data_IF_835238616885
#
_entry.id   IF_835238616885
#
_cell.length_a   1.000
_cell.length_b   1.000
_cell.length_c   1.000
_cell.angle_alpha   90.00
_cell.angle_beta   90.00
_cell.angle_gamma   90.00
#
_symmetry.space_group_name_H-M   'P 1'
#
loop_
_entity.id
_entity.type
_entity.pdbx_description
1 polymer ?
#
# COMPACT_ATOMS: atom_id res chain seq x y z
N UNK A 1 34.75 30.73 -65.76
CA UNK A 1 35.73 29.85 -66.72
C UNK A 1 37.03 29.23 -66.00
N UNK A 2 37.42 28.01 -65.73
CA UNK A 2 37.34 26.78 -65.73
C UNK A 2 38.08 26.27 -64.41
N UNK A 3 37.14 25.01 -64.78
CA UNK A 3 38.71 23.58 -64.63
C UNK A 3 38.50 23.13 -63.13
N UNK A 4 38.77 22.13 -63.20
CA UNK A 4 38.39 20.39 -63.34
C UNK A 4 38.24 19.73 -62.42
N UNK A 5 37.17 18.62 -62.17
CA UNK A 5 37.61 17.57 -61.52
C UNK A 5 38.80 16.92 -61.95
N UNK A 6 39.04 15.57 -61.33
CA UNK A 6 38.56 14.12 -62.07
C UNK A 6 38.65 12.96 -60.48
N UNK A 7 37.63 12.17 -60.68
CA UNK A 7 38.06 11.00 -60.81
C UNK A 7 38.55 9.82 -60.52
N UNK A 8 38.58 9.12 -59.53
CA UNK A 8 37.91 8.04 -59.39
C UNK A 8 38.54 7.14 -58.56
N UNK A 9 37.54 5.93 -58.03
CA UNK A 9 37.75 4.28 -58.08
C UNK A 9 37.14 4.27 -56.65
N UNK A 10 35.91 2.79 -56.82
CA UNK A 10 35.34 1.99 -56.04
C UNK A 10 36.20 0.83 -55.75
N UNK A 11 35.95 0.85 -54.65
CA UNK A 11 36.15 -1.10 -54.07
C UNK A 11 34.67 -1.04 -53.11
N UNK A 12 33.96 -2.02 -53.57
CA UNK A 12 33.47 -2.87 -52.42
C UNK A 12 34.17 -3.58 -51.61
N UNK A 13 33.20 -3.66 -50.40
CA UNK A 13 32.91 -4.89 -49.75
C UNK A 13 32.93 -4.86 -48.56
N UNK A 14 31.85 -5.50 -47.50
CA UNK A 14 31.52 -6.58 -46.27
C UNK A 14 30.99 -5.45 -45.54
N UNK A 15 29.58 -5.72 -45.78
CA UNK A 15 28.86 -5.45 -44.13
C UNK A 15 29.13 -5.96 -43.21
N UNK A 16 30.11 -6.13 -41.98
CA UNK A 16 29.89 -6.60 -40.75
C UNK A 16 28.74 -6.64 -40.03
N UNK A 17 28.30 -8.22 -39.75
CA UNK A 17 27.19 -8.56 -39.01
C UNK A 17 27.17 -7.87 -37.79
N UNK A 18 26.60 -7.47 -37.14
CA UNK A 18 26.19 -6.93 -35.93
C UNK A 18 25.97 -8.20 -35.19
N UNK A 19 26.95 -8.68 -34.24
CA UNK A 19 26.65 -9.70 -33.43
C UNK A 19 26.12 -8.94 -32.37
N UNK A 20 25.06 -9.16 -31.61
CA UNK A 20 23.98 -8.43 -30.99
C UNK A 20 24.84 -9.16 -29.42
N UNK A 21 25.84 -8.43 -29.10
CA UNK A 21 26.25 -8.61 -27.54
C UNK A 21 25.28 -8.43 -27.01
N UNK A 22 24.95 -10.43 -26.40
CA UNK A 22 24.37 -10.22 -25.36
C UNK A 22 25.04 -10.05 -23.71
N UNK A 23 24.66 -8.82 -23.26
CA UNK A 23 25.50 -8.17 -22.39
C UNK A 23 24.92 -9.21 -21.38
N UNK A 24 26.37 -10.21 -20.68
CA UNK A 24 26.69 -10.68 -19.91
C UNK A 24 26.76 -10.04 -18.70
N UNK A 25 25.68 -10.19 -17.88
CA UNK A 25 26.29 -9.11 -16.53
C UNK A 25 26.89 -10.07 -15.41
N UNK A 26 28.16 -9.35 -15.36
CA UNK A 26 29.27 -9.15 -14.84
C UNK A 26 28.64 -9.79 -13.73
N UNK A 27 28.94 -11.28 -12.71
CA UNK A 27 28.97 -11.58 -11.77
C UNK A 27 29.05 -10.46 -10.26
N UNK A 28 28.26 -9.93 -9.54
CA UNK A 28 28.37 -9.19 -8.59
C UNK A 28 29.82 -9.34 -7.87
N UNK A 29 30.34 -8.26 -7.59
CA UNK A 29 31.72 -8.12 -7.16
C UNK A 29 31.84 -8.37 -5.64
N UNK A 30 33.38 -9.51 -5.03
CA UNK A 30 33.14 -10.06 -3.87
C UNK A 30 32.89 -8.85 -2.45
N UNK A 31 32.69 -7.75 -2.68
CA UNK A 31 32.54 -6.83 -1.97
C UNK A 31 31.19 -6.74 -1.81
N UNK A 32 30.36 -6.59 -2.89
CA UNK A 32 29.03 -6.82 -2.79
C UNK A 32 28.59 -7.82 -2.08
N UNK A 33 29.38 -8.94 -2.20
CA UNK A 33 28.31 -10.35 -1.36
C UNK A 33 29.04 -10.25 -0.17
N UNK A 34 30.32 -9.03 0.21
CA UNK A 34 30.39 -9.08 1.44
C UNK A 34 29.45 -8.08 2.35
N UNK A 35 28.71 -6.77 1.64
CA UNK A 35 28.17 -6.13 2.24
C UNK A 35 26.70 -6.42 2.55
N UNK A 36 26.19 -7.66 1.65
CA UNK A 36 25.05 -8.40 1.58
C UNK A 36 24.88 -9.55 2.43
N UNK A 37 25.88 -10.34 2.77
CA UNK A 37 26.26 -10.94 4.54
C UNK A 37 26.46 -10.03 5.51
N UNK A 38 26.68 -9.00 5.42
CA UNK A 38 26.56 -7.94 6.80
C UNK A 38 25.51 -7.87 7.12
N UNK A 39 24.88 -7.04 6.16
CA UNK A 39 22.95 -6.92 6.70
C UNK A 39 22.63 -8.53 7.07
N UNK A 40 22.57 -9.36 6.25
CA UNK A 40 22.41 -10.92 7.37
C UNK A 40 23.34 -10.86 8.61
N UNK A 41 23.92 -10.41 8.52
CA UNK A 41 24.56 -10.74 10.18
C UNK A 41 23.76 -9.50 11.13
N UNK A 42 23.51 -7.99 10.54
CA UNK A 42 22.85 -7.41 10.70
C UNK A 42 21.16 -7.90 11.88
N UNK A 43 21.00 -8.94 10.74
CA UNK A 43 19.25 -9.33 11.14
C UNK A 43 19.08 -10.51 11.98
N UNK A 44 21.12 -10.56 12.51
CA UNK A 44 20.94 -11.59 13.40
C UNK A 44 21.82 -11.64 14.56
N UNK A 45 21.78 -10.34 14.77
CA UNK A 45 22.33 -9.64 16.13
C UNK A 45 21.13 -9.57 17.51
N UNK A 46 20.39 -9.67 16.99
CA UNK A 46 19.17 -9.83 18.07
C UNK A 46 19.09 -11.14 18.87
N UNK A 47 19.34 -12.08 18.15
CA UNK A 47 19.25 -13.81 18.51
C UNK A 47 20.11 -14.20 18.51
N UNK A 48 20.52 -14.62 20.23
CA UNK A 48 21.69 -15.50 20.64
C UNK A 48 21.74 -17.05 20.61
N UNK A 49 22.54 -17.50 19.63
CA UNK A 49 22.90 -19.09 19.44
C UNK A 49 21.39 -19.91 18.81
N UNK A 50 21.48 -20.57 18.04
CA UNK A 50 21.78 -21.82 17.16
C UNK A 50 20.46 -22.06 16.04
N UNK A 51 21.51 -22.43 14.83
CA UNK A 51 20.57 -23.18 14.39
C UNK A 51 19.11 -23.36 13.37
N UNK A 52 19.43 -22.85 11.76
CA UNK A 52 18.81 -23.41 10.93
C UNK A 52 16.79 -23.38 10.74
N UNK A 53 16.65 -22.70 9.89
CA UNK A 53 15.09 -22.58 9.67
C UNK A 53 14.50 -21.01 9.94
N UNK A 54 13.70 -20.96 8.54
CA UNK A 54 13.22 -19.88 8.03
C UNK A 54 12.27 -19.17 9.59
N UNK A 55 12.80 -18.31 10.32
CA UNK A 55 11.18 -17.52 11.14
C UNK A 55 10.44 -16.63 11.13
N UNK A 56 9.54 -16.95 11.21
CA UNK A 56 8.20 -15.61 11.16
C UNK A 56 8.47 -14.81 11.88
N UNK A 57 8.02 -13.88 11.14
CA UNK A 57 7.63 -12.12 12.16
C UNK A 57 7.11 -12.59 13.40
N UNK A 58 8.41 -11.41 14.21
CA UNK A 58 7.98 -11.34 15.44
C UNK A 58 6.84 -11.48 16.16
N UNK A 59 5.62 -11.31 15.86
CA UNK A 59 4.43 -10.93 16.18
C UNK A 59 3.65 -12.82 15.56
N UNK A 60 4.07 -12.94 14.56
CA UNK A 60 3.75 -14.50 14.68
C UNK A 60 4.66 -15.45 15.37
N UNK A 61 5.88 -15.62 15.69
CA UNK A 61 6.25 -16.19 16.67
C UNK A 61 5.84 -16.24 17.91
N UNK A 62 5.80 -14.99 18.59
CA UNK A 62 5.02 -14.35 19.83
C UNK A 62 3.64 -14.70 20.09
N UNK A 63 2.42 -14.95 18.86
CA UNK A 63 1.35 -16.08 18.85
C UNK A 63 1.49 -17.04 19.05
N UNK A 64 2.63 -18.22 18.75
CA UNK A 64 2.94 -19.51 19.25
C UNK A 64 3.63 -19.86 20.75
N UNK A 65 3.76 -18.92 20.56
CA UNK A 65 4.54 -19.28 22.53
C UNK A 65 3.50 -18.79 23.52
N UNK A 66 2.63 -17.85 23.42
CA UNK A 66 1.64 -17.51 24.00
C UNK A 66 0.24 -19.02 23.91
N UNK A 67 0.75 -19.73 22.61
CA UNK A 67 -0.15 -20.59 22.40
C UNK A 67 0.28 -22.07 23.34
N UNK A 68 1.71 -22.11 23.68
CA UNK A 68 2.89 -23.51 24.03
C UNK A 68 2.73 -22.93 25.06
N UNK A 69 2.19 -22.20 25.94
CA UNK A 69 2.34 -21.65 27.49
C UNK A 69 1.31 -22.00 28.56
N UNK A 70 0.29 -22.11 27.56
CA UNK A 70 -1.33 -22.31 27.96
C UNK A 70 -1.72 -24.11 28.16
N UNK A 71 -0.53 -24.67 29.00
CA UNK A 71 -0.87 -26.21 29.41
C UNK A 71 -0.72 -26.26 30.58
N UNK A 72 -1.84 -27.00 31.09
CA UNK A 72 -2.57 -27.14 32.31
C UNK A 72 -1.79 -27.50 33.59
N UNK A 73 -1.70 -26.63 35.09
CA UNK A 73 -1.24 -26.89 36.10
C UNK A 73 -2.50 -27.37 36.67
N UNK A 74 -2.41 -28.69 37.49
CA UNK A 74 -3.49 -29.27 38.24
C UNK A 74 -3.50 -28.58 39.68
N UNK A 75 -4.43 -27.97 40.00
CA UNK A 75 -5.37 -28.16 41.42
C UNK A 75 -4.98 -27.19 42.53
N UNK A 76 -5.87 -26.65 42.58
CA UNK A 76 -6.72 -27.11 44.17
C UNK A 76 -7.61 -25.66 44.71
N UNK A 77 -8.28 -26.27 45.21
CA UNK A 77 -9.87 -25.85 45.54
C UNK A 77 -9.71 -24.32 46.37
N UNK A 78 -10.39 -23.41 46.34
CA UNK A 78 -11.14 -22.74 47.33
C UNK A 78 -12.73 -21.65 46.20
N UNK A 79 -13.41 -21.93 47.04
CA UNK A 79 -15.08 -21.56 46.52
C UNK A 79 -14.95 -20.11 46.43
N UNK A 80 -15.74 -19.48 45.63
CA UNK A 80 -17.17 -18.33 45.64
C UNK A 80 -17.22 -17.75 43.99
N UNK A 81 -18.52 -18.49 44.44
CA UNK A 81 -18.90 -17.95 42.58
C UNK A 81 -20.12 -16.58 43.01
N UNK A 82 -21.07 -16.13 41.97
CA UNK A 82 -20.72 -15.60 40.69
C UNK A 82 -21.46 -14.23 40.24
N UNK A 83 -21.09 -13.77 39.63
CA UNK A 83 -21.83 -13.08 38.62
C UNK A 83 -21.37 -13.07 37.21
N UNK A 84 -22.53 -13.35 35.89
CA UNK A 84 -22.61 -13.48 34.99
C UNK A 84 -22.30 -12.20 34.02
N UNK A 85 -21.61 -12.02 33.25
CA UNK A 85 -21.83 -11.34 32.03
C UNK A 85 -21.55 -12.15 30.67
N UNK A 86 -22.27 -12.06 30.17
CA UNK A 86 -22.16 -12.74 28.50
C UNK A 86 -21.03 -11.75 28.07
N UNK A 87 -19.81 -13.28 27.38
CA UNK A 87 -19.08 -12.83 26.40
C UNK A 87 -19.53 -13.46 24.78
N UNK A 88 -19.71 -12.32 23.66
CA UNK A 88 -19.90 -12.34 22.66
C UNK A 88 -18.17 -12.27 22.13
N UNK A 89 -17.83 -13.65 22.06
CA UNK A 89 -16.89 -13.56 20.69
C UNK A 89 -17.29 -13.56 19.57
N UNK A 90 -16.72 -13.02 18.73
CA UNK A 90 -16.08 -13.44 17.30
C UNK A 90 -15.32 -12.13 17.00
N UNK A 91 -14.15 -12.36 16.52
CA UNK A 91 -13.15 -12.11 15.40
C UNK A 91 -13.45 -10.96 14.42
N UNK A 92 -13.17 -10.01 15.19
CA UNK A 92 -12.48 -8.66 13.46
C UNK A 92 -11.16 -8.69 14.31
N UNK A 93 -9.63 -8.92 14.41
CA UNK A 93 -8.63 -8.41 15.16
C UNK A 93 -7.74 -7.05 14.76
N UNK A 94 -7.77 -6.82 13.42
CA UNK A 94 -7.15 -5.83 12.93
C UNK A 94 -8.28 -4.31 13.23
N UNK A 95 -9.04 -4.91 12.40
CA UNK A 95 -10.31 -3.24 12.38
C UNK A 95 -10.32 -2.81 13.77
N UNK A 96 -10.30 -3.57 14.98
CA UNK A 96 -10.78 -3.05 16.11
C UNK A 96 -9.47 -2.09 16.94
N UNK A 97 -8.16 -2.06 16.44
CA UNK A 97 -7.41 -1.44 17.07
C UNK A 97 -7.16 -0.31 16.48
N UNK A 98 -7.64 -0.31 15.14
CA UNK A 98 -7.59 1.07 14.68
C UNK A 98 -8.26 1.87 14.55
N UNK A 99 -9.40 1.61 15.05
CA UNK A 99 -10.73 2.11 15.59
C UNK A 99 -10.61 2.54 17.09
N UNK A 100 -9.98 1.75 17.77
CA UNK A 100 -9.54 2.02 19.42
C UNK A 100 -8.76 3.20 19.52
N UNK A 101 -8.09 3.25 18.71
CA UNK A 101 -7.21 4.56 18.88
C UNK A 101 -7.55 5.61 18.15
N UNK A 102 -8.27 5.70 17.48
CA UNK A 102 -9.47 6.49 16.81
C UNK A 102 -10.02 7.18 17.61
N UNK A 103 -11.44 6.42 18.30
CA UNK A 103 -11.95 6.84 19.32
C UNK A 103 -11.36 7.61 20.17
N UNK A 104 -10.31 7.26 21.12
CA UNK A 104 -8.99 7.90 21.98
C UNK A 104 -9.18 9.21 21.42
N UNK A 105 -9.03 9.53 20.27
CA UNK A 105 -8.36 10.69 20.02
C UNK A 105 -9.43 11.77 19.71
N UNK A 106 -10.48 10.96 19.46
CA UNK A 106 -11.85 11.76 19.01
C UNK A 106 -12.63 12.09 20.26
N UNK A 107 -11.94 11.86 21.50
CA UNK A 107 -13.35 12.24 22.22
C UNK A 107 -12.35 13.30 23.37
N UNK A 108 -11.15 13.76 22.90
CA UNK A 108 -10.61 14.29 24.04
C UNK A 108 -9.79 14.34 24.75
N UNK A 109 -9.96 12.60 25.14
CA UNK A 109 -8.72 11.98 26.12
C UNK A 109 -7.46 12.18 26.47
N UNK A 110 -7.11 12.44 27.71
CA UNK A 110 -6.04 12.39 27.89
C UNK A 110 -4.92 11.32 27.14
N UNK A 111 -3.78 12.11 27.03
CA UNK A 111 -3.16 10.77 26.56
C UNK A 111 -2.94 9.09 27.09
N UNK A 112 -3.35 8.37 27.09
CA UNK A 112 -3.38 6.96 27.62
C UNK A 112 -2.31 6.19 28.28
N UNK A 113 -2.12 6.28 29.10
CA UNK A 113 -0.84 5.73 29.68
C UNK A 113 -0.47 4.31 29.46
N UNK A 114 0.49 4.06 28.69
CA UNK A 114 0.89 2.66 28.26
C UNK A 114 2.09 2.05 28.80
N UNK A 115 2.31 1.24 29.39
CA UNK A 115 3.01 0.39 29.66
C UNK A 115 4.55 0.29 29.46
N UNK A 116 4.78 0.53 28.22
CA UNK A 116 6.44 1.13 27.51
C UNK A 116 6.41 2.41 26.93
N UNK A 117 5.26 3.24 27.70
CA UNK A 117 5.32 4.99 27.34
C UNK A 117 6.74 5.56 27.88
N UNK A 118 7.45 5.37 28.52
CA UNK A 118 8.63 5.64 29.42
C UNK A 118 9.65 5.17 28.54
N UNK A 119 9.69 4.25 27.12
CA UNK A 119 10.43 3.73 26.48
C UNK A 119 10.91 4.94 25.54
N UNK A 120 12.32 5.03 24.46
CA UNK A 120 12.25 5.89 23.31
C UNK A 120 11.52 4.53 22.50
N UNK A 121 11.19 5.16 21.19
CA UNK A 121 10.74 4.26 19.90
C UNK A 121 12.09 3.33 19.54
N UNK A 122 13.16 3.82 19.56
CA UNK A 122 14.20 3.20 18.93
C UNK A 122 14.51 1.93 20.11
N UNK A 123 14.44 2.13 21.50
CA UNK A 123 14.28 0.65 22.53
C UNK A 123 13.12 -0.21 22.28
N UNK A 124 11.58 0.34 22.04
CA UNK A 124 11.12 -0.56 22.14
C UNK A 124 10.98 -1.44 20.54
N UNK A 125 11.99 -0.94 19.29
CA UNK A 125 12.33 -1.82 18.59
C UNK A 125 13.52 -2.71 18.60
N UNK A 126 14.52 -2.24 19.52
CA UNK A 126 15.33 -3.06 19.53
C UNK A 126 15.68 -3.97 20.51
N UNK A 127 14.80 -3.83 21.57
CA UNK A 127 15.25 -4.63 22.86
C UNK A 127 13.57 -4.79 23.19
N UNK A 128 12.64 -4.76 22.27
CA UNK A 128 11.42 -5.06 22.87
C UNK A 128 10.98 -5.23 23.60
N UNK A 129 9.21 -5.48 24.46
CA UNK A 129 9.06 -6.16 25.56
C UNK A 129 9.50 -6.90 26.11
N UNK A 130 10.01 -5.80 27.45
CA UNK A 130 10.89 -6.67 28.71
C UNK A 130 9.57 -7.84 29.37
N UNK A 131 8.41 -7.42 29.83
CA UNK A 131 7.44 -7.85 30.04
C UNK A 131 6.82 -8.69 29.21
N UNK A 132 6.95 -9.25 27.87
CA UNK A 132 6.23 -9.62 26.91
C UNK A 132 5.15 -9.70 26.19
N UNK A 133 4.79 -8.19 26.99
CA UNK A 133 3.55 -7.50 26.41
C UNK A 133 3.59 -6.76 25.05
N UNK A 134 3.39 -7.17 24.02
CA UNK A 134 3.53 -6.84 22.71
C UNK A 134 2.76 -6.21 22.13
N UNK A 135 1.30 -6.42 22.13
CA UNK A 135 0.90 -5.31 21.94
C UNK A 135 0.67 -3.65 22.46
N UNK A 136 0.81 -3.77 24.01
CA UNK A 136 1.24 -2.39 24.69
C UNK A 136 2.41 -1.97 24.43
N UNK A 137 3.01 -2.66 23.91
CA UNK A 137 4.57 -2.49 23.23
C UNK A 137 4.09 -1.97 21.24
N UNK A 138 3.22 -2.21 20.91
CA UNK A 138 2.80 -1.74 19.49
C UNK A 138 1.88 -0.76 19.47
N UNK A 139 1.37 -0.41 20.23
CA UNK A 139 0.40 0.42 20.63
C UNK A 139 1.20 1.47 21.44
N UNK A 140 2.08 1.54 21.82
CA UNK A 140 3.40 2.55 22.90
C UNK A 140 4.01 3.02 21.52
N UNK A 141 4.31 2.54 20.69
CA UNK A 141 5.21 2.50 18.96
C UNK A 141 4.16 3.41 17.97
N UNK A 142 3.12 3.02 18.18
CA UNK A 142 2.12 3.52 16.98
C UNK A 142 1.98 5.28 17.95
N UNK A 143 2.04 5.13 18.93
CA UNK A 143 1.33 6.18 19.85
C UNK A 143 2.30 7.67 19.44
N UNK A 144 3.80 7.13 20.05
CA UNK A 144 5.22 7.82 19.65
C UNK A 144 5.09 8.05 18.19
N UNK A 145 5.16 7.50 17.11
CA UNK A 145 5.13 7.77 15.95
C UNK A 145 4.06 9.27 15.48
N UNK A 146 3.01 8.90 15.94
CA UNK A 146 1.79 10.31 15.94
C UNK A 146 2.35 11.27 16.55
N UNK A 147 2.84 10.86 17.56
CA UNK A 147 3.47 12.20 18.92
C UNK A 147 4.26 12.74 18.23
N UNK A 148 5.81 12.37 18.30
CA UNK A 148 6.97 12.53 18.17
C UNK A 148 7.54 12.56 16.72
N UNK A 149 7.08 11.78 16.31
CA UNK A 149 7.28 11.20 14.51
C UNK A 149 8.45 10.15 14.34
N UNK A 150 9.22 9.78 13.33
CA UNK A 150 10.58 9.14 13.33
C UNK A 150 11.12 9.97 13.40
N UNK A 151 12.32 10.31 14.07
CA UNK A 151 14.02 10.71 13.99
C UNK A 151 14.29 10.26 12.55
N UNK A 152 14.77 11.70 11.27
CA UNK A 152 15.21 11.39 10.32
C UNK A 152 16.31 12.78 10.11
N UNK A 153 16.88 12.56 9.09
CA UNK A 153 17.92 13.60 8.39
C UNK A 153 17.00 14.49 7.77
N UNK A 154 17.60 15.59 6.95
CA UNK A 154 17.05 16.36 6.14
C UNK A 154 16.50 15.84 4.65
N UNK A 155 16.94 14.89 4.62
CA UNK A 155 16.77 13.66 3.13
C UNK A 155 15.46 12.93 3.40
N UNK A 156 15.25 12.95 4.65
CA UNK A 156 14.04 12.11 5.25
C UNK A 156 14.29 10.67 5.79
N UNK A 157 15.77 10.41 5.24
CA UNK A 157 16.45 9.28 5.76
C UNK A 157 16.65 9.04 7.74
N UNK A 158 15.79 7.49 7.52
CA UNK A 158 15.93 6.95 9.13
C UNK A 158 16.57 5.67 8.90
N UNK A 159 17.61 5.51 9.77
CA UNK A 159 17.71 3.15 9.90
C UNK A 159 16.70 2.90 10.81
N UNK A 160 15.36 3.69 11.08
CA UNK A 160 14.34 2.86 11.96
C UNK A 160 13.14 3.30 11.10
N UNK A 161 12.78 3.93 9.59
CA UNK A 161 11.85 4.20 9.35
C UNK A 161 11.36 2.65 8.89
N UNK A 162 12.14 2.28 8.16
CA UNK A 162 11.60 0.43 7.41
C UNK A 162 11.01 0.11 8.54
N UNK A 163 12.14 -0.35 9.21
CA UNK A 163 11.70 -1.47 10.40
C UNK A 163 9.76 -0.79 11.32
N UNK A 164 10.18 0.16 11.69
CA UNK A 164 9.08 0.83 11.87
C UNK A 164 7.58 0.56 10.92
N UNK A 165 7.83 0.73 9.82
CA UNK A 165 6.82 0.79 8.57
C UNK A 165 6.18 -0.76 8.35
N UNK A 166 7.24 -1.65 8.24
CA UNK A 166 6.92 -3.63 8.12
C UNK A 166 6.46 -3.55 9.79
N UNK A 167 6.64 -3.45 10.76
CA UNK A 167 5.66 -3.94 11.91
C UNK A 167 4.13 -3.19 11.87
N UNK A 168 4.36 -1.73 11.44
CA UNK A 168 2.98 -0.86 11.43
C UNK A 168 2.13 -1.88 10.32
N UNK A 169 2.48 -2.44 9.08
CA UNK A 169 1.82 -2.72 8.34
C UNK A 169 1.81 -4.40 8.28
N UNK A 170 2.68 -4.97 9.75
CA UNK A 170 2.25 -6.39 9.78
C UNK A 170 2.71 -7.23 8.43
N UNK A 171 4.14 -6.93 7.91
CA UNK A 171 4.46 -7.67 6.75
C UNK A 171 5.72 -8.38 7.48
N UNK A 172 5.20 -9.57 6.44
CA UNK A 172 5.72 -11.09 7.18
C UNK A 172 7.56 -10.75 6.39
N UNK A 173 8.10 -11.28 7.46
CA UNK A 173 9.92 -11.82 7.05
C UNK A 173 9.53 -12.43 6.11
N UNK A 174 10.63 -12.02 5.04
CA UNK A 174 11.22 -12.63 3.47
C UNK A 174 12.49 -12.82 3.28
N UNK A 175 12.84 -14.14 3.01
CA UNK A 175 14.15 -14.72 2.48
C UNK A 175 15.03 -13.46 1.45
N UNK A 176 16.13 -13.07 1.35
CA UNK A 176 16.61 -12.55 -0.12
C UNK A 176 16.52 -13.44 -1.33
N UNK A 177 16.34 -15.02 -0.81
CA UNK A 177 16.54 -16.38 -1.77
C UNK A 177 14.70 -16.51 -2.19
N UNK A 178 13.98 -15.63 -1.67
CA UNK A 178 12.45 -15.65 -1.79
C UNK A 178 11.83 -14.90 -2.86
N UNK A 179 13.15 -13.41 -2.27
CA UNK A 179 12.76 -12.10 -3.02
C UNK A 179 13.46 -12.98 -4.72
N UNK A 180 14.82 -13.28 -4.38
CA UNK A 180 15.19 -13.83 -6.13
C UNK A 180 14.27 -14.71 -6.64
N UNK A 181 13.79 -15.31 -6.20
CA UNK A 181 13.36 -16.00 -6.45
C UNK A 181 11.99 -15.77 -7.83
N UNK A 182 11.52 -14.82 -7.21
CA UNK A 182 10.24 -13.87 -7.41
C UNK A 182 11.15 -13.50 -9.24
N UNK A 183 11.94 -12.83 -8.41
CA UNK A 183 13.01 -11.83 -9.74
C UNK A 183 13.32 -12.98 -10.92
N UNK A 184 13.95 -14.21 -10.78
CA UNK A 184 14.87 -15.13 -11.79
C UNK A 184 13.06 -15.64 -12.72
N UNK A 185 12.18 -14.87 -11.94
CA UNK A 185 10.61 -15.43 -13.33
C UNK A 185 10.75 -14.70 -14.38
N UNK A 186 11.83 -13.66 -14.21
CA UNK A 186 11.47 -12.50 -15.88
C UNK A 186 10.47 -11.38 -15.76
N UNK A 187 9.87 -11.42 -16.80
CA UNK A 187 9.32 -10.72 -17.51
C UNK A 187 7.62 -10.97 -16.96
N UNK A 188 6.54 -10.55 -16.02
CA UNK A 188 5.19 -10.52 -15.58
C UNK A 188 4.16 -10.19 -16.86
N UNK A 189 3.36 -10.89 -16.93
CA UNK A 189 2.10 -10.13 -17.76
C UNK A 189 2.25 -8.71 -17.95
N UNK A 190 2.23 -7.85 -16.82
CA UNK A 190 2.39 -6.80 -16.52
C UNK A 190 3.72 -5.45 -16.92
N UNK A 191 4.43 -6.60 -17.61
CA UNK A 191 5.72 -5.76 -17.37
C UNK A 191 5.95 -4.86 -18.03
N UNK A 192 5.16 -4.66 -19.45
CA UNK A 192 5.38 -3.90 -20.48
C UNK A 192 4.53 -2.39 -20.13
N UNK A 193 3.10 -2.68 -19.20
CA UNK A 193 2.83 -1.72 -18.36
C UNK A 193 3.67 -0.98 -17.32
N UNK A 194 4.79 -1.62 -16.64
CA UNK A 194 5.47 -1.41 -15.67
C UNK A 194 6.43 -0.37 -16.14
N UNK A 195 6.85 -0.65 -17.27
CA UNK A 195 8.10 -0.47 -17.84
C UNK A 195 7.68 1.05 -18.64
N UNK A 196 6.59 1.15 -18.85
CA UNK A 196 5.61 2.40 -19.54
C UNK A 196 5.27 3.50 -18.39
N UNK A 197 5.46 2.85 -16.85
CA UNK A 197 4.80 3.74 -15.92
C UNK A 197 6.97 4.42 -15.03
N UNK A 198 7.54 3.58 -14.99
CA UNK A 198 8.92 3.41 -14.16
C UNK A 198 9.80 4.44 -14.72
N UNK A 199 9.85 4.85 -16.05
CA UNK A 199 10.51 5.70 -16.69
C UNK A 199 10.47 7.23 -16.34
N UNK A 200 8.92 7.71 -16.06
CA UNK A 200 8.56 8.44 -15.66
C UNK A 200 8.24 8.99 -13.52
N UNK A 201 8.80 7.74 -13.53
CA UNK A 201 8.54 8.18 -11.69
C UNK A 201 9.37 8.97 -11.01
N UNK A 202 9.03 10.07 -10.55
CA UNK A 202 9.47 10.88 -9.54
C UNK A 202 11.05 11.72 -10.14
N UNK A 203 10.82 11.63 -11.35
CA UNK A 203 11.77 11.92 -12.31
C UNK A 203 12.36 13.45 -12.12
N UNK A 204 11.52 14.71 -11.48
CA UNK A 204 12.21 15.71 -10.83
C UNK A 204 12.54 15.86 -9.63
N UNK A 205 12.44 14.44 -8.59
CA UNK A 205 12.88 14.18 -7.36
C UNK A 205 14.29 13.99 -7.55
N UNK A 206 15.40 14.96 -6.75
CA UNK A 206 16.87 14.48 -7.17
C UNK A 206 16.98 13.59 -6.08
N UNK A 207 16.54 13.36 -4.73
CA UNK A 207 16.77 12.46 -3.83
C UNK A 207 16.37 11.32 -4.16
N UNK A 208 15.39 11.14 -4.86
CA UNK A 208 14.89 9.83 -5.49
C UNK A 208 15.48 9.38 -6.74
N UNK A 209 15.97 9.75 -7.43
CA UNK A 209 17.10 9.71 -8.90
C UNK A 209 18.30 9.37 -8.53
N UNK A 210 18.69 9.75 -6.66
CA UNK A 210 20.46 9.32 -6.54
C UNK A 210 20.20 8.26 -5.94
N UNK A 211 19.07 7.78 -5.30
CA UNK A 211 19.11 6.53 -4.48
C UNK A 211 18.25 5.29 -5.24
N UNK A 212 17.44 5.53 -5.72
CA UNK A 212 16.62 4.71 -6.14
C UNK A 212 16.93 4.46 -7.82
N UNK A 213 17.14 3.22 -8.60
CA UNK A 213 17.28 3.02 -9.61
C UNK A 213 15.97 2.81 -10.12
N UNK A 214 15.98 2.86 -11.70
CA UNK A 214 15.00 2.49 -12.50
C UNK A 214 14.46 0.83 -12.50
N UNK A 215 15.70 0.22 -12.58
CA UNK A 215 16.14 -1.01 -12.93
C UNK A 215 15.44 -1.52 -11.32
N UNK A 216 16.28 -1.07 -10.11
CA UNK A 216 14.94 -1.45 -8.66
C UNK A 216 13.77 -0.82 -8.91
N UNK A 217 12.97 -0.77 -9.23
CA UNK A 217 11.62 -0.08 -9.36
C UNK A 217 11.05 -1.53 -10.49
N UNK A 218 11.58 -1.34 -11.53
CA UNK A 218 11.33 -2.29 -12.21
C UNK A 218 10.97 -3.96 -11.86
N UNK A 219 11.96 -3.88 -10.98
CA UNK A 219 12.09 -5.37 -10.37
C UNK A 219 11.49 -5.61 -9.20
N UNK A 220 11.27 -4.53 -8.22
CA UNK A 220 9.90 -4.55 -7.19
C UNK A 220 8.82 -4.35 -7.67
N UNK A 221 8.23 -3.51 -8.99
CA UNK A 221 6.46 -3.87 -9.24
C UNK A 221 6.49 -4.64 -10.35
N UNK A 222 7.29 -5.67 -11.06
CA UNK A 222 7.39 -6.67 -11.91
C UNK A 222 7.12 -8.25 -10.53
N UNK A 223 8.08 -8.44 -9.37
CA UNK A 223 7.95 -9.31 -8.40
C UNK A 223 6.45 -9.08 -7.50
N UNK A 224 6.07 -7.75 -7.63
CA UNK A 224 4.48 -7.71 -7.10
C UNK A 224 3.44 -8.00 -7.94
N UNK A 225 3.83 -7.68 -9.01
CA UNK A 225 3.22 -8.48 -10.43
C UNK A 225 3.07 -9.92 -10.38
N UNK A 226 4.03 -10.30 -10.18
CA UNK A 226 3.86 -11.99 -10.29
C UNK A 226 3.23 -12.45 -9.24
N UNK A 227 3.54 -11.86 -7.75
CA UNK A 227 2.54 -12.36 -6.69
C UNK A 227 1.35 -12.06 -6.69
N UNK A 228 0.60 -10.77 -7.08
CA UNK A 228 -0.48 -11.05 -7.75
C UNK A 228 -1.39 -11.64 -8.41
N UNK A 229 -0.11 -12.36 -9.27
CA UNK A 229 -0.94 -12.91 -10.66
C UNK A 229 -1.15 -14.64 -10.44
N UNK A 230 -0.16 -14.86 -9.08
CA UNK A 230 0.13 -16.10 -8.43
C UNK A 230 -1.54 -16.12 -7.77
N UNK A 231 -1.79 -15.08 -6.91
CA UNK A 231 -2.65 -15.22 -6.03
C UNK A 231 -4.32 -15.33 -7.26
N UNK A 232 -4.35 -14.42 -8.32
CA UNK A 232 -5.30 -14.64 -9.08
C UNK A 232 -5.89 -15.85 -9.75
N UNK A 233 -4.27 -16.22 -10.10
CA UNK A 233 -4.80 -17.82 -10.31
C UNK A 233 -4.80 -18.92 -9.45
N UNK A 234 -4.14 -18.64 -7.91
CA UNK A 234 -4.82 -19.83 -7.49
C UNK A 234 -6.34 -19.53 -6.63
N UNK A 235 -6.88 -18.61 -6.59
CA UNK A 235 -8.45 -18.44 -6.40
C UNK A 235 -9.21 -18.91 -7.68
N UNK A 236 -8.45 -18.71 -9.30
CA UNK A 236 -9.38 -19.18 -10.13
C UNK A 236 -9.40 -20.75 -10.44
N UNK A 237 -8.25 -21.42 -9.88
CA UNK A 237 -8.11 -22.76 -9.39
C UNK A 237 -8.85 -23.68 -8.33
N UNK A 238 -8.70 -22.73 -7.58
CA UNK A 238 -9.60 -22.99 -6.17
C UNK A 238 -11.41 -22.44 -6.60
N UNK A 239 -11.71 -21.75 -7.65
CA UNK A 239 -13.08 -21.60 -7.84
C UNK A 239 -13.62 -22.90 -8.75
N UNK A 240 -12.34 -23.35 -10.02
CA UNK A 240 -12.73 -24.41 -10.85
C UNK A 240 -13.26 -25.48 -9.94
N UNK A 241 -12.31 -25.75 -9.04
CA UNK A 241 -12.30 -26.94 -8.32
C UNK A 241 -13.86 -27.34 -7.22
N UNK A 242 -14.42 -26.10 -6.69
CA UNK A 242 -15.33 -25.67 -6.00
C UNK A 242 -16.49 -25.64 -6.87
N UNK A 243 -16.40 -25.58 -8.10
CA UNK A 243 -17.54 -25.11 -8.64
C UNK A 243 -17.16 -26.27 -10.22
N UNK A 244 -17.32 -26.99 -10.42
CA UNK A 244 -16.51 -27.78 -11.83
C UNK A 244 -17.85 -27.26 -12.61
N UNK A 245 -17.43 -26.53 -14.15
CA UNK A 245 -18.32 -26.78 -15.24
C UNK A 245 -18.83 -24.92 -14.99
N UNK A 246 -18.64 -24.61 -13.75
CA UNK A 246 -19.46 -22.99 -14.16
C UNK A 246 -18.49 -22.27 -15.65
N UNK A 247 -17.34 -22.05 -14.95
CA UNK A 247 -16.04 -21.25 -15.98
C UNK A 247 -16.11 -22.10 -17.38
N UNK A 248 -16.79 -22.90 -17.68
CA UNK A 248 -16.91 -23.40 -19.17
C UNK A 248 -18.08 -23.15 -19.63
N UNK A 249 -19.19 -22.76 -19.08
CA UNK A 249 -20.80 -22.11 -19.52
C UNK A 249 -20.26 -20.67 -19.75
N UNK A 250 -19.20 -19.69 -18.91
CA UNK A 250 -18.91 -18.52 -19.46
C UNK A 250 -18.23 -18.09 -20.38
N UNK A 251 -17.15 -19.32 -20.71
CA UNK A 251 -16.23 -19.02 -21.70
C UNK A 251 -16.78 -19.38 -22.88
N UNK A 252 -17.53 -20.18 -22.79
CA UNK A 252 -18.42 -20.44 -24.60
C UNK A 252 -19.36 -19.88 -24.38
N UNK A 253 -20.10 -18.41 -23.90
CA UNK A 253 -21.05 -17.31 -24.14
C UNK A 253 -20.76 -16.59 -25.45
N UNK A 254 -20.55 -17.25 -26.51
CA UNK A 254 -20.87 -16.05 -27.46
C UNK A 254 -22.05 -14.98 -27.51
N UNK A 255 -22.21 -14.03 -28.03
CA UNK A 255 -23.41 -13.11 -27.80
C UNK A 255 -24.48 -13.90 -28.78
N UNK A 256 -24.69 -14.49 -29.77
CA UNK A 256 -25.63 -14.86 -30.17
C UNK A 256 -26.07 -16.34 -29.83
N UNK A 257 -25.68 -17.05 -28.90
CA UNK A 257 -26.08 -18.26 -28.18
C UNK A 257 -27.43 -17.42 -27.64
N UNK A 258 -27.07 -16.29 -26.75
CA UNK A 258 -28.16 -16.27 -25.43
C UNK A 258 -29.27 -15.79 -26.30
N UNK A 259 -29.28 -15.69 -27.66
CA UNK A 259 -30.74 -15.05 -28.41
C UNK A 259 -31.12 -16.14 -28.40
N UNK A 260 -30.65 -16.76 -28.55
CA UNK A 260 -31.90 -18.77 -28.95
C UNK A 260 -31.39 -19.04 -27.74
N UNK A 261 -31.35 -19.18 -26.51
CA UNK A 261 -32.13 -19.52 -25.38
C UNK A 261 -33.30 -18.79 -25.03
N UNK A 262 -33.66 -17.73 -25.41
CA UNK A 262 -34.59 -16.77 -24.80
C UNK A 262 -36.20 -16.96 -25.59
N UNK A 263 -36.05 -18.00 -27.05
CA UNK A 263 -37.27 -18.73 -27.47
C UNK A 263 -37.69 -19.78 -26.78
N UNK A 264 -36.91 -20.49 -25.96
CA UNK A 264 -37.31 -21.98 -25.49
C UNK A 264 -37.93 -22.11 -24.26
N UNK A 265 -38.37 -21.10 -23.47
CA UNK A 265 -39.08 -21.55 -21.88
C UNK A 265 -39.79 -20.01 -21.53
N UNK A 266 -41.22 -20.96 -21.76
CA UNK A 266 -42.28 -19.43 -21.26
C UNK A 266 -42.59 -19.87 -20.06
N UNK A 267 -42.16 -19.16 -18.91
CA UNK A 267 -42.70 -19.19 -17.61
C UNK A 267 -41.48 -17.98 -16.94
N UNK A 268 -42.60 -17.02 -15.87
CA UNK A 268 -41.88 -16.06 -15.66
C UNK A 268 -40.73 -15.59 -14.57
N UNK A 269 -40.01 -16.11 -14.82
CA UNK A 269 -38.27 -15.13 -14.21
C UNK A 269 -38.71 -14.17 -13.16
N UNK A 270 -38.39 -14.15 -12.01
CA UNK A 270 -38.08 -13.38 -11.10
C UNK A 270 -37.14 -12.06 -11.90
N UNK A 271 -37.68 -10.62 -11.56
CA UNK A 271 -37.30 -8.93 -11.96
C UNK A 271 -36.36 -9.40 -11.20
N UNK A 272 -34.93 -9.55 -11.72
CA UNK A 272 -33.65 -8.81 -12.03
C UNK A 272 -33.06 -7.65 -12.41
N UNK A 273 -33.67 -6.72 -12.78
CA UNK A 273 -33.38 -5.96 -13.16
C UNK A 273 -31.89 -5.33 -13.56
N UNK A 274 -31.18 -5.64 -14.87
CA UNK A 274 -29.61 -5.09 -14.88
C UNK A 274 -29.91 -4.29 -15.31
N UNK A 275 -28.49 -3.27 -15.04
CA UNK A 275 -28.51 -2.09 -16.02
C UNK A 275 -27.15 -2.94 -17.06
N UNK A 276 -27.04 -2.35 -18.16
CA UNK A 276 -26.38 -2.70 -19.08
C UNK A 276 -24.44 -2.48 -18.38
N UNK A 277 -24.03 -3.32 -17.93
CA UNK A 277 -22.62 -2.84 -17.59
C UNK A 277 -22.12 -4.13 -18.62
N UNK A 278 -21.01 -3.92 -18.79
CA UNK A 278 -19.49 -4.37 -19.44
C UNK A 278 -19.47 -6.16 -19.18
N UNK A 279 -18.83 -7.01 -19.20
CA UNK A 279 -19.08 -8.31 -19.52
C UNK A 279 -17.85 -9.15 -18.46
N UNK A 280 -17.30 -8.15 -18.38
CA UNK A 280 -15.88 -8.32 -17.56
C UNK A 280 -16.80 -8.21 -15.66
N UNK A 281 -17.89 -8.05 -15.17
CA UNK A 281 -18.10 -7.69 -13.88
C UNK A 281 -19.16 -8.48 -13.40
N UNK A 282 -18.98 -9.73 -13.95
CA UNK A 282 -19.94 -11.12 -13.57
C UNK A 282 -18.90 -11.43 -12.98
N UNK A 283 -18.63 -11.29 -11.50
CA UNK A 283 -17.57 -12.37 -10.64
C UNK A 283 -18.44 -12.15 -9.22
N UNK A 284 -19.42 -13.00 -9.39
CA UNK A 284 -20.16 -13.92 -8.26
C UNK A 284 -19.09 -14.65 -7.32
N UNK A 285 -18.31 -14.78 -7.89
CA UNK A 285 -17.71 -15.60 -6.64
C UNK A 285 -17.47 -15.24 -5.11
N UNK A 286 -17.83 -15.90 -4.07
CA UNK A 286 -18.08 -15.89 -2.77
C UNK A 286 -16.65 -15.32 -1.87
N UNK A 287 -15.42 -15.05 -3.25
CA UNK A 287 -14.07 -14.21 -2.49
C UNK A 287 -13.86 -12.78 -2.81
N UNK A 288 -13.14 -12.25 -1.91
CA UNK A 288 -12.73 -11.06 -2.42
C UNK A 288 -12.03 -11.11 -4.06
N UNK A 289 -12.24 -9.94 -5.00
CA UNK A 289 -11.53 -10.00 -6.34
C UNK A 289 -10.44 -10.03 -6.50
N UNK A 290 -9.16 -10.75 -7.02
CA UNK A 290 -7.52 -10.71 -7.18
C UNK A 290 -7.35 -9.46 -8.12
N UNK A 291 -6.31 -8.79 -6.82
CA UNK A 291 -5.27 -7.38 -7.08
C UNK A 291 -5.26 -7.46 -8.40
N UNK A 292 -4.44 -6.25 -9.00
CA UNK A 292 -3.77 -6.33 -10.81
C UNK A 292 -2.64 -5.06 -10.24
N UNK A 293 -1.84 -5.19 -11.04
CA UNK A 293 -1.11 -3.94 -11.80
C UNK A 293 -2.02 -2.63 -12.28
N UNK A 294 -2.46 -2.01 -11.47
CA UNK A 294 -2.58 -0.56 -12.13
C UNK A 294 -1.62 0.69 -12.43
N UNK A 295 -1.86 1.41 -12.90
CA UNK A 295 -1.16 2.80 -13.24
C UNK A 295 -0.83 3.40 -12.09
N UNK A 296 0.14 4.08 -11.61
CA UNK A 296 0.38 4.46 -10.14
C UNK A 296 0.94 3.82 -8.85
N UNK A 297 0.91 2.49 -9.09
CA UNK A 297 1.76 1.72 -8.25
C UNK A 297 3.13 1.58 -8.27
N UNK A 298 3.83 2.79 -9.23
CA UNK A 298 5.20 2.87 -9.44
C UNK A 298 5.46 4.19 -8.55
N UNK A 299 4.33 4.90 -8.14
CA UNK A 299 4.60 6.23 -7.15
C UNK A 299 4.70 5.88 -6.20
N UNK A 300 3.71 4.65 -5.86
CA UNK A 300 3.15 4.58 -4.27
C UNK A 300 4.30 3.49 -3.85
N UNK A 301 5.36 2.72 -4.66
CA UNK A 301 6.25 1.84 -4.52
C UNK A 301 7.64 3.00 -4.09
N UNK A 302 7.88 3.76 -4.85
CA UNK A 302 8.81 4.90 -4.77
C UNK A 302 9.14 5.53 -3.06
N UNK A 303 8.59 5.43 -2.53
CA UNK A 303 8.68 5.92 -0.85
C UNK A 303 9.30 4.68 -0.32
N UNK A 304 8.93 3.29 -0.58
CA UNK A 304 9.36 2.27 0.55
C UNK A 304 10.81 1.70 -0.18
N UNK A 305 11.14 1.95 -1.53
CA UNK A 305 12.31 1.68 -2.21
C UNK A 305 13.71 2.56 -1.72
N UNK A 306 12.95 3.99 -1.24
CA UNK A 306 13.55 5.14 -0.78
C UNK A 306 14.12 4.70 0.56
N UNK A 307 13.07 4.45 1.01
CA UNK A 307 13.17 3.90 2.66
C UNK A 307 14.19 3.14 3.18
N UNK A 308 13.38 2.06 2.11
CA UNK A 308 14.33 0.72 2.77
C UNK A 308 15.68 0.12 2.59
N UNK A 309 16.41 -0.51 2.83
CA UNK A 309 18.06 -0.86 3.28
C UNK A 309 17.95 -1.88 1.78
N UNK A 310 16.76 -3.07 1.24
CA UNK A 310 17.07 -3.93 0.54
C UNK A 310 15.43 -3.78 -0.52
N UNK A 311 15.39 -4.72 -1.18
CA UNK A 311 14.26 -4.34 -2.01
C UNK A 311 13.30 -5.55 -1.52
N UNK A 312 14.00 -6.69 -1.21
CA UNK A 312 13.43 -7.04 -0.21
C UNK A 312 12.30 -6.58 1.28
N UNK A 313 13.04 -5.96 1.59
CA UNK A 313 12.61 -5.12 2.73
C UNK A 313 11.04 -4.34 1.54
N UNK A 314 11.42 -3.41 0.86
CA UNK A 314 10.54 -2.40 0.47
C UNK A 314 9.63 -3.54 -0.26
N UNK A 315 9.64 -4.79 -0.77
CA UNK A 315 8.50 -5.66 -1.25
C UNK A 315 7.98 -6.45 0.00
N UNK A 316 7.75 -6.11 0.61
CA UNK A 316 7.00 -6.72 1.69
C UNK A 316 6.33 -5.42 2.10
N UNK A 317 6.82 -4.66 2.54
CA UNK A 317 6.12 -3.67 3.23
C UNK A 317 5.24 -2.88 2.18
N UNK A 318 5.21 -3.43 1.04
CA UNK A 318 5.01 -2.54 -0.35
C UNK A 318 3.78 -3.75 -0.74
N UNK A 319 3.95 -4.90 -0.73
CA UNK A 319 3.09 -5.66 -0.72
C UNK A 319 1.70 -5.93 0.59
N UNK A 320 2.42 -5.91 1.72
CA UNK A 320 1.79 -5.62 2.90
C UNK A 320 0.46 -4.60 2.50
N UNK A 321 1.20 -2.81 2.10
CA UNK A 321 0.26 -2.12 1.94
C UNK A 321 -1.09 -2.18 1.11
N UNK A 322 -0.54 -3.37 -0.11
CA UNK A 322 -1.84 -3.26 -0.82
C UNK A 322 -2.50 -4.74 -0.91
N UNK A 323 -2.48 -5.34 -0.09
CA UNK A 323 -3.28 -6.64 0.35
C UNK A 323 -3.97 -6.22 1.75
N UNK A 324 -3.39 -5.94 2.27
CA UNK A 324 -4.15 -5.77 4.03
C UNK A 324 -4.53 -4.63 4.31
N UNK A 325 -3.75 -3.40 3.83
CA UNK A 325 -4.61 -1.93 4.10
C UNK A 325 -5.19 -1.35 2.88
N UNK A 326 -4.71 -1.34 1.96
CA UNK A 326 -5.68 -0.70 0.48
C UNK A 326 -6.29 -1.71 -0.42
N UNK A 327 -6.51 -3.23 -0.18
CA UNK A 327 -6.72 -3.87 -1.25
C UNK A 327 -8.13 -3.36 -2.39
N UNK A 328 -8.66 -2.71 -1.58
CA UNK A 328 -9.78 -2.23 -2.74
C UNK A 328 -8.82 -1.42 -4.21
N UNK A 329 -7.69 -0.32 -3.27
CA UNK A 329 -7.09 0.27 -4.80
C UNK A 329 -6.52 -0.30 -5.97
N UNK A 330 -6.34 -2.16 -5.44
CA UNK A 330 -5.90 -3.08 -6.67
C UNK A 330 -6.95 -3.71 -7.09
N UNK A 331 -8.26 -3.82 -7.21
CA UNK A 331 -9.48 -4.92 -6.94
C UNK A 331 -10.23 -4.22 -8.01
N UNK A 332 -11.22 -4.65 -8.59
CA UNK A 332 -12.50 -4.29 -9.52
C UNK A 332 -11.65 -2.99 -10.60
N UNK A 333 -12.38 -1.91 -10.53
CA UNK A 333 -11.95 -0.68 -11.61
C UNK A 333 -10.92 0.08 -9.88
N UNK A 334 -10.55 -0.45 -9.54
CA UNK A 334 -10.15 0.62 -8.15
C UNK A 334 -11.13 1.12 -7.42
N UNK A 335 -12.08 -0.22 -7.16
CA UNK A 335 -13.46 0.38 -6.31
C UNK A 335 -13.24 1.27 -5.10
N UNK A 336 -12.27 1.18 -4.43
CA UNK A 336 -11.41 2.11 -3.19
C UNK A 336 -11.51 3.46 -3.43
N UNK A 337 -10.25 3.52 -4.49
CA UNK A 337 -10.05 4.86 -5.02
C UNK A 337 -11.43 5.69 -5.13
N UNK A 338 -12.43 5.27 -5.99
CA UNK A 338 -13.61 5.72 -6.27
C UNK A 338 -14.33 6.35 -5.07
N UNK A 339 -14.20 5.01 -4.30
CA UNK A 339 -14.64 5.14 -2.63
C UNK A 339 -14.31 6.44 -1.93
N UNK A 340 -13.08 6.27 -2.26
CA UNK A 340 -12.10 7.37 -1.61
C UNK A 340 -12.50 8.56 -1.92
N UNK A 341 -12.45 8.73 -3.42
CA UNK A 341 -12.67 10.35 -3.75
C UNK A 341 -14.09 10.71 -3.30
N UNK A 342 -15.18 9.62 -3.72
CA UNK A 342 -16.82 10.46 -3.07
C UNK A 342 -16.69 10.67 -1.63
N UNK A 343 -15.32 10.12 -0.69
CA UNK A 343 -15.43 10.49 0.46
C UNK A 343 -14.60 11.83 0.81
N UNK A 344 -14.06 12.13 -0.25
CA UNK A 344 -13.35 13.66 -0.28
C UNK A 344 -13.97 14.38 -0.53
N UNK A 345 -15.02 14.39 -1.52
CA UNK A 345 -15.92 15.44 -1.55
C UNK A 345 -17.36 15.84 -0.36
N UNK A 346 -17.71 14.32 0.01
CA UNK A 346 -18.55 14.48 1.17
C UNK A 346 -18.02 14.81 2.64
N UNK A 347 -16.59 14.33 2.46
CA UNK A 347 -15.58 15.45 3.68
C UNK A 347 -15.57 16.58 3.41
N UNK A 348 -15.03 16.91 2.89
CA UNK A 348 -15.29 18.14 2.40
C UNK A 348 -16.28 19.25 2.67
N UNK A 349 -17.57 19.08 1.98
CA UNK A 349 -18.66 19.53 2.60
C UNK A 349 -19.37 19.67 4.01
N UNK A 350 -18.82 18.38 4.89
CA UNK A 350 -19.21 18.40 6.52
C UNK A 350 -18.05 19.44 6.97
N UNK A 351 -16.88 19.71 6.04
CA UNK A 351 -15.79 20.79 7.14
C UNK A 351 -15.35 21.96 6.28
N UNK A 352 -15.95 22.21 5.24
CA UNK A 352 -15.72 23.39 4.70
C UNK A 352 -16.98 23.73 3.52
N UNK A 353 -18.07 23.78 4.29
CA UNK A 353 -19.45 24.14 2.83
C UNK A 353 -19.41 24.77 2.19
N UNK A 354 -18.79 26.14 2.18
CA UNK A 354 -18.32 27.37 1.27
C UNK A 354 -17.34 26.89 0.71
N UNK A 355 -16.10 26.11 0.65
CA UNK A 355 -15.74 25.49 -0.59
C UNK A 355 -16.03 24.41 -1.12
N UNK A 356 -16.96 23.87 -0.54
CA UNK A 356 -17.58 22.14 -1.28
C UNK A 356 -18.31 23.18 -2.09
N UNK A 357 -19.14 23.82 -2.00
CA UNK A 357 -20.27 24.59 -3.00
C UNK A 357 -19.25 25.35 -4.34
N UNK A 358 -18.52 26.24 -3.47
CA UNK A 358 -18.01 26.63 -4.87
C UNK A 358 -17.11 25.95 -5.76
N UNK A 359 -16.76 24.57 -5.53
CA UNK A 359 -16.00 23.78 -6.06
C UNK A 359 -17.11 22.90 -7.15
N UNK A 360 -18.23 22.81 -6.58
CA UNK A 360 -19.48 22.19 -7.33
C UNK A 360 -19.86 23.03 -8.08
N UNK A 361 -19.98 24.30 -7.70
CA UNK A 361 -20.65 25.31 -8.77
C UNK A 361 -19.91 25.17 -10.41
N UNK A 362 -18.18 25.04 -9.49
CA UNK A 362 -17.43 24.75 -10.91
C UNK A 362 -17.17 23.80 -11.47
N UNK A 363 -18.21 23.02 -11.08
CA UNK A 363 -17.88 21.52 -11.73
C UNK A 363 -16.59 20.55 -11.46
N UNK A 364 -16.25 21.18 -10.34
CA UNK A 364 -14.69 20.59 -9.83
C UNK A 364 -15.11 19.27 -8.70
N UNK A 365 -15.44 17.90 -8.82
CA UNK A 365 -15.51 17.09 -8.38
C UNK A 365 -14.14 16.56 -7.40
N UNK A 366 -14.11 16.05 -6.56
CA UNK A 366 -12.56 14.83 -6.03
C UNK A 366 -12.02 13.95 -7.22
N UNK A 367 -12.62 13.60 -8.19
CA UNK A 367 -12.33 12.74 -9.41
C UNK A 367 -11.40 13.59 -10.09
N UNK A 368 -11.35 14.89 -10.45
CA UNK A 368 -10.49 15.55 -11.14
C UNK A 368 -9.12 16.26 -10.76
N UNK A 369 -9.52 15.93 -9.36
CA UNK A 369 -7.99 16.93 -9.02
C UNK A 369 -7.27 16.02 -7.75
N UNK A 370 -8.09 15.25 -7.26
CA UNK A 370 -7.48 14.36 -5.87
C UNK A 370 -7.27 13.02 -6.21
N UNK A 371 -7.85 12.49 -7.55
CA UNK A 371 -7.51 10.67 -7.92
C UNK A 371 -5.58 10.53 -7.95
N UNK A 372 -5.21 11.52 -8.24
CA UNK A 372 -3.35 11.02 -7.63
C UNK A 372 -3.03 10.75 -6.26
N UNK A 373 -3.85 11.86 -5.51
CA UNK A 373 -3.55 12.29 -4.35
C UNK A 373 -4.11 10.75 -3.08
N UNK A 374 -5.70 10.19 -3.43
CA UNK A 374 -6.09 9.15 -3.76
C UNK A 374 -5.28 7.89 -4.09
N UNK A 375 -4.98 7.30 -4.79
CA UNK A 375 -4.53 6.49 -5.65
C UNK A 375 -2.74 6.38 -4.90
N UNK A 376 -2.64 7.33 -4.58
CA UNK A 376 -0.53 7.35 -3.83
C UNK A 376 -0.41 7.60 -2.73
N UNK A 377 -1.83 7.63 -1.92
CA UNK A 377 -1.34 8.23 -0.39
C UNK A 377 -0.54 9.63 -0.28
N UNK A 378 -0.51 10.09 -1.21
CA UNK A 378 -0.05 11.76 -1.74
C UNK A 378 1.68 11.69 -2.17
N UNK A 379 1.90 10.86 -2.29
CA UNK A 379 3.33 10.28 -2.67
C UNK A 379 3.30 11.19 -4.03
N UNK A 380 2.58 11.44 -4.83
CA UNK A 380 2.13 12.33 -6.08
C UNK A 380 3.00 13.48 -5.62
N UNK A 381 2.72 14.43 -4.35
CA UNK A 381 3.25 15.77 -4.14
C UNK A 381 4.35 15.74 -3.57
N UNK A 382 5.34 16.37 -4.03
CA UNK A 382 6.75 16.47 -3.33
C UNK A 382 6.31 17.77 -2.23
N UNK A 383 7.84 17.19 -1.48
CA UNK A 383 9.03 16.90 -1.46
C UNK A 383 8.77 15.46 -0.50
N UNK A 384 9.72 14.66 -1.68
CA UNK A 384 10.28 13.50 -0.93
C UNK A 384 9.79 13.00 0.83
N UNK A 385 10.47 13.89 0.97
CA UNK A 385 11.25 13.95 3.04
C UNK A 385 10.12 13.91 3.59
N UNK A 386 8.86 14.75 3.31
CA UNK A 386 7.79 15.48 3.64
C UNK A 386 6.66 14.35 3.26
N UNK A 387 6.54 13.19 1.93
CA UNK A 387 5.94 12.31 1.85
C UNK A 387 6.21 11.17 2.78
N UNK A 388 7.80 10.79 3.03
CA UNK A 388 8.16 9.67 4.17
C UNK A 388 7.15 10.35 5.61
N UNK A 389 7.37 11.54 6.09
CA UNK A 389 7.20 12.12 7.64
C UNK A 389 5.58 11.63 7.19
N UNK A 390 4.76 12.39 6.28
CA UNK A 390 2.97 11.62 6.32
C UNK A 390 2.85 10.20 5.99
N UNK A 391 3.68 9.22 5.54
CA UNK A 391 3.44 8.42 6.30
C UNK A 391 3.85 7.80 7.15
N UNK A 392 4.76 7.97 7.89
CA UNK A 392 4.96 7.87 9.67
C UNK A 392 3.65 7.81 10.11
N UNK A 393 2.83 8.84 9.66
CA UNK A 393 1.48 9.62 10.51
C UNK A 393 0.41 8.32 10.27
N UNK A 394 0.31 7.74 8.74
CA UNK A 394 -0.66 7.13 8.33
C UNK A 394 -0.56 6.05 8.67
N UNK A 395 0.76 5.66 8.42
CA UNK A 395 0.72 4.24 8.54
C UNK A 395 0.78 3.73 10.54
N UNK A 396 1.01 5.05 11.35
CA UNK A 396 0.78 5.11 12.64
C UNK A 396 -0.63 4.95 13.33
N UNK A 397 -1.70 5.61 12.30
CA UNK A 397 -2.66 5.67 12.58
C UNK A 397 -3.88 4.81 12.24
N UNK A 398 -3.86 4.90 10.40
CA UNK A 398 -4.23 4.13 9.23
C UNK A 398 -4.54 5.20 7.96
N UNK A 399 -3.80 4.27 7.24
CA UNK A 399 -3.62 4.53 5.49
C UNK A 399 -4.96 5.36 4.98
N UNK A 400 -6.01 4.70 6.02
CA UNK A 400 -7.51 5.27 5.48
C UNK A 400 -7.64 6.91 5.83
N UNK A 401 -7.00 7.52 6.56
CA UNK A 401 -6.40 9.11 7.12
C UNK A 401 -6.07 9.84 5.91
N UNK A 402 -5.76 9.32 4.41
CA UNK A 402 -5.27 9.81 3.72
C UNK A 402 -6.52 10.71 3.05
N UNK A 403 -7.70 9.97 3.21
CA UNK A 403 -8.79 11.13 2.58
C UNK A 403 -9.18 12.18 3.42
N UNK A 404 -8.59 12.46 5.23
CA UNK A 404 -8.33 13.31 5.84
C UNK A 404 -7.46 14.21 5.23
N UNK A 405 -6.27 14.26 5.33
CA UNK A 405 -5.09 14.33 4.33
C UNK A 405 -4.89 15.26 3.75
N UNK A 406 -6.52 14.63 2.37
CA UNK A 406 -6.17 15.27 1.01
C UNK A 406 -7.19 16.41 1.15
N UNK A 407 -8.20 16.59 2.06
CA UNK A 407 -9.24 17.71 2.38
C UNK A 407 -8.34 18.71 3.29
N UNK A 408 -7.29 18.12 4.34
CA UNK A 408 -6.76 18.45 5.02
C UNK A 408 -6.10 19.82 4.30
N UNK A 409 -4.95 19.71 2.90
CA UNK A 409 -4.68 20.22 2.09
C UNK A 409 -5.55 20.92 1.01
N UNK A 410 -6.47 20.56 0.77
CA UNK A 410 -7.74 21.89 0.22
C UNK A 410 -8.39 22.66 1.42
N UNK A 411 -8.10 22.47 2.52
CA UNK A 411 -7.85 23.61 3.49
C UNK A 411 -7.18 24.88 3.78
N UNK A 412 -6.28 23.87 3.60
CA UNK A 412 -5.04 24.91 3.59
C UNK A 412 -5.09 25.89 2.57
N UNK A 413 -4.87 25.33 1.43
CA UNK A 413 -5.53 26.55 0.32
C UNK A 413 -6.63 27.02 -0.42
N UNK A 414 -7.94 26.62 0.74
CA UNK A 414 -8.37 27.66 0.75
C UNK A 414 -8.64 29.18 -0.06
N UNK A 415 -7.93 30.09 0.52
CA UNK A 415 -8.18 31.08 0.13
C UNK A 415 -7.51 31.34 -1.47
N UNK A 416 -6.02 30.82 -1.42
CA UNK A 416 -6.11 30.56 -3.20
C UNK A 416 -6.84 29.80 -4.02
N UNK A 417 -7.60 29.28 -3.47
CA UNK A 417 -8.39 27.83 -4.36
C UNK A 417 -9.72 29.17 -4.58
N UNK A 418 -10.23 30.35 -3.58
CA UNK A 418 -11.02 30.79 -3.09
C UNK A 418 -11.10 31.91 -4.28
N UNK A 419 -9.69 32.62 -4.57
CA UNK A 419 -9.72 33.62 -4.84
C UNK A 419 -8.97 33.61 -6.74
N UNK A 420 -8.70 32.26 -6.55
CA UNK A 420 -8.64 31.83 -8.06
C UNK A 420 -9.63 32.18 -9.16
N UNK A 421 -9.39 32.53 -10.41
CA UNK A 421 -9.94 32.76 -11.76
C UNK A 421 -10.34 31.67 -12.12
N UNK A 422 -9.23 30.81 -12.16
CA UNK A 422 -9.15 29.08 -12.39
C UNK A 422 -8.86 28.34 -11.64
N UNK A 423 -9.39 27.96 -10.14
CA UNK A 423 -9.44 26.69 -9.51
C UNK A 423 -8.59 25.39 -9.37
N UNK A 424 -9.28 25.03 -11.49
CA UNK A 424 -8.64 23.80 -11.69
C UNK A 424 -7.16 23.91 -11.78
N UNK A 425 -6.38 25.10 -12.25
CA UNK A 425 -5.31 25.16 -12.38
C UNK A 425 -4.43 25.04 -10.96
N UNK A 426 -5.32 25.49 -9.96
CA UNK A 426 -4.64 25.73 -8.53
C UNK A 426 -4.73 23.82 -7.84
N UNK A 427 -5.84 23.59 -7.79
CA UNK A 427 -6.38 21.98 -7.73
C UNK A 427 -5.03 21.01 -8.57
N UNK A 428 -4.49 21.23 -9.90
CA UNK A 428 -3.78 20.34 -10.43
C UNK A 428 -2.70 20.38 -10.02
N UNK A 429 -1.77 21.65 -9.04
CA UNK A 429 -0.68 22.49 -8.64
C UNK A 429 -0.24 22.14 -7.13
N UNK A 430 -0.72 20.90 -6.15
CA UNK A 430 -0.54 21.07 -5.21
C UNK A 430 0.26 21.98 -4.27
N UNK A 431 0.57 22.77 -3.34
CA UNK A 431 2.00 23.30 -2.67
C UNK A 431 2.50 22.38 -2.80
N UNK A 432 3.98 22.28 -2.35
CA UNK A 432 4.87 21.57 -1.67
C UNK A 432 4.44 20.77 -0.23
N UNK A 433 4.19 19.37 0.06
CA UNK A 433 3.51 19.00 1.27
C UNK A 433 4.63 19.44 2.32
N UNK A 434 3.57 19.70 3.61
CA UNK A 434 4.31 19.67 4.61
C UNK A 434 3.14 18.86 5.54
N UNK A 435 3.77 18.19 5.97
CA UNK A 435 3.57 16.80 7.11
C UNK A 435 2.60 17.17 8.07
N UNK A 436 3.43 18.19 8.76
CA UNK A 436 3.25 18.76 9.88
C UNK A 436 2.27 19.74 9.96
N UNK A 437 1.70 20.27 9.03
CA UNK A 437 0.64 21.17 8.78
C UNK A 437 -0.68 20.33 8.55
N UNK A 438 0.10 19.58 7.44
CA UNK A 438 -1.45 18.50 7.33
C UNK A 438 -1.76 17.41 8.28
N UNK A 439 -0.80 17.07 9.21
CA UNK A 439 -1.29 16.46 10.34
C UNK A 439 -2.19 17.11 11.64
N UNK A 440 -1.53 18.09 11.86
CA UNK A 440 -1.99 19.02 12.72
C UNK A 440 -3.58 19.04 12.32
N UNK A 441 -3.73 19.78 10.67
CA UNK A 441 -5.04 20.17 10.12
C UNK A 441 -6.17 18.83 10.32
N UNK A 442 -5.44 17.83 10.03
CA UNK A 442 -5.93 16.34 9.64
C UNK A 442 -6.92 15.62 11.09
N UNK A 443 -5.62 16.28 12.31
CA UNK A 443 -6.20 15.50 13.41
C UNK A 443 -7.27 16.89 13.98
N UNK A 444 -7.42 17.83 13.78
CA UNK A 444 -8.74 18.89 13.83
C UNK A 444 -9.92 18.72 13.32
N UNK A 445 -9.83 17.67 11.92
CA UNK A 445 -10.83 17.57 11.22
C UNK A 445 -11.57 16.55 11.53
N UNK A 446 -10.39 14.99 12.16
CA UNK A 446 -11.50 13.92 12.82
C UNK A 446 -12.14 14.28 14.05
N UNK A 447 -12.51 15.16 15.08
CA UNK A 447 -13.17 16.01 15.52
C UNK A 447 -14.09 16.35 15.49
N UNK A 448 -14.36 16.39 13.83
CA UNK A 448 -15.64 17.41 13.03
C UNK A 448 -16.03 16.23 12.33
N UNK A 449 -15.59 15.21 12.26
CA UNK A 449 -16.70 13.96 11.42
C UNK A 449 -17.12 13.45 12.01
N UNK A 450 -18.81 13.20 11.48
CA UNK A 450 -19.58 12.18 12.19
C UNK A 450 -19.16 10.90 11.94
N UNK A 451 -19.67 9.55 13.12
CA UNK A 451 -19.38 8.77 13.07
C UNK A 451 -19.23 7.24 12.45
N UNK A 452 -20.43 7.15 11.83
CA UNK A 452 -21.00 7.16 10.41
C UNK A 452 -20.12 7.27 9.19
N UNK A 453 -19.82 7.95 9.14
CA UNK A 453 -18.62 9.19 8.18
C UNK A 453 -17.18 8.45 8.09
N UNK A 454 -17.32 8.75 9.56
CA UNK A 454 -15.67 7.84 9.77
C UNK A 454 -15.19 6.54 9.43
N UNK A 455 -16.93 5.74 9.54
CA UNK A 455 -16.80 4.58 9.38
C UNK A 455 -16.46 3.90 7.65
N UNK A 456 -17.48 4.68 7.18
CA UNK A 456 -17.39 4.74 6.03
C UNK A 456 -15.82 5.05 5.52
N UNK A 457 -14.72 6.20 5.89
CA UNK A 457 -13.29 6.61 5.86
C UNK A 457 -12.63 4.71 6.06
N UNK A 458 -13.34 4.33 7.32
CA UNK A 458 -12.12 3.24 7.62
C UNK A 458 -12.45 2.39 6.54
N UNK A 459 -13.25 1.97 6.29
CA UNK A 459 -13.73 0.70 5.09
C UNK A 459 -13.74 0.90 3.60
N UNK A 460 -13.19 2.07 3.40
CA UNK A 460 -13.32 2.15 1.92
C UNK A 460 -12.20 1.77 0.93
N UNK A 461 -11.18 1.66 1.71
CA UNK A 461 -9.82 0.79 1.00
C UNK A 461 -10.52 -1.07 1.19
N UNK A 462 -11.29 -1.18 1.71
CA UNK A 462 -11.01 -2.50 1.65
C UNK A 462 -11.86 -2.90 0.66
#
# INVERSE_FOLDING_TARGET
>A
MPGSSPEAKAAASGSPSYIAHVDLQVPPSPRTHRALRRLQSAHTLGASRSCTSSQPSLITQQRRDLQRNASPTRGLNTTRSPQRGRANSDATSASAYTGAVAALKRTGLKKPVFSHGHLSLQQIFRDGPSDGDFLGALESARWKVIDEGIKSADDGMSPLRIYVWLVLLDAPIMSTSDYLSLIHRGASPAYSKIRNDTFRTLTTDPLFRRRVSEASLIRLLNAIAWTLHDEKEQQRKALEEAFPGILKAVSCSTPLTLAKARSATSGPLPSCIYPAHDPSSCWSGTGPEPGTYVQGMNVLAAPFLYAARSEAEAFVAFHSLLTKECPGYIRGAMDGVHRGLALVDKVLAIVDPKLSMYLTAKGLSAEIYAFPSVLTLCACTPPLPEVLRLWDFLFAYGPHLNILCIVAQLTIMRSQILQSPSPNKVLRSFPPLNADLIKSVTIGIIKKIPDDVYAEIVAHAM
#
